data_IF_131833121843
#
_entry.id   IF_131833121843
#
_cell.length_a   1.000
_cell.length_b   1.000
_cell.length_c   1.000
_cell.angle_alpha   90.00
_cell.angle_beta   90.00
_cell.angle_gamma   90.00
#
_symmetry.space_group_name_H-M   'P 1'
#
loop_
_entity.id
_entity.type
_entity.pdbx_description
1 polymer ?
#
# COMPACT_ATOMS: atom_id res chain seq x y z
N UNK A 1 8.35 82.58 51.87
CA UNK A 1 8.05 81.27 51.64
C UNK A 1 7.00 80.52 50.32
N UNK A 2 7.86 80.01 50.33
CA UNK A 2 7.66 79.07 49.09
C UNK A 2 5.76 78.64 48.44
N UNK A 3 5.09 79.46 47.80
CA UNK A 3 3.93 79.40 47.66
C UNK A 3 3.59 77.93 47.12
N UNK A 4 2.98 76.83 47.61
CA UNK A 4 2.53 75.80 47.54
C UNK A 4 1.88 75.24 46.17
N UNK A 5 1.11 76.51 45.57
CA UNK A 5 0.57 76.73 43.91
C UNK A 5 1.77 76.18 42.67
N UNK A 6 3.08 76.94 43.63
CA UNK A 6 4.21 76.66 42.14
C UNK A 6 5.03 75.67 42.27
N UNK A 7 4.53 74.65 43.66
CA UNK A 7 5.38 73.89 43.68
C UNK A 7 4.39 72.51 42.82
N UNK A 8 3.05 72.50 42.96
CA UNK A 8 2.04 71.80 41.99
C UNK A 8 1.95 71.97 40.91
N UNK A 9 2.10 73.26 40.68
CA UNK A 9 2.15 73.48 39.18
C UNK A 9 3.30 72.65 38.44
N UNK A 10 4.92 72.62 39.14
CA UNK A 10 6.15 72.41 38.43
C UNK A 10 5.84 71.02 38.77
N UNK A 11 5.45 70.14 39.49
CA UNK A 11 5.40 68.32 39.90
C UNK A 11 4.43 68.17 38.38
N UNK A 12 3.48 68.60 38.48
CA UNK A 12 2.41 68.56 37.21
C UNK A 12 3.15 68.87 35.80
N UNK A 13 4.49 70.10 35.71
CA UNK A 13 4.64 70.03 34.27
C UNK A 13 5.92 68.61 34.11
N UNK A 14 6.68 68.33 35.24
CA UNK A 14 7.43 67.43 35.00
C UNK A 14 6.81 66.11 34.87
N UNK A 15 5.86 65.64 35.35
CA UNK A 15 4.76 65.04 35.13
C UNK A 15 3.75 64.69 33.51
N UNK A 16 3.55 66.04 32.91
CA UNK A 16 3.57 66.15 31.47
C UNK A 16 4.63 65.75 30.38
N UNK A 17 6.06 66.36 31.11
CA UNK A 17 7.22 65.94 30.14
C UNK A 17 7.57 64.43 30.44
N UNK A 18 7.35 63.98 31.88
CA UNK A 18 7.38 62.31 31.72
C UNK A 18 6.91 61.41 30.85
N UNK A 19 5.30 61.97 30.83
CA UNK A 19 3.96 61.22 29.71
C UNK A 19 4.44 61.54 28.33
N UNK A 20 4.71 62.88 28.39
CA UNK A 20 5.47 63.33 26.82
C UNK A 20 5.84 62.11 26.17
N UNK A 21 7.41 62.23 27.23
CA UNK A 21 8.60 60.87 26.42
C UNK A 21 8.24 59.98 26.47
N UNK A 22 7.15 59.39 27.50
CA UNK A 22 6.83 57.61 27.39
C UNK A 22 5.54 57.62 25.93
N UNK A 23 5.19 58.56 25.99
CA UNK A 23 4.11 57.98 25.00
C UNK A 23 4.92 58.66 23.71
N UNK A 24 6.07 59.03 23.77
CA UNK A 24 6.81 59.28 22.48
C UNK A 24 7.68 58.27 22.30
N UNK A 25 8.35 57.26 23.42
CA UNK A 25 8.75 55.89 23.22
C UNK A 25 7.87 54.83 22.84
N UNK A 26 7.10 54.80 23.44
CA UNK A 26 5.79 53.96 22.86
C UNK A 26 5.65 53.76 21.46
N UNK A 27 5.28 54.68 20.63
CA UNK A 27 4.78 55.26 19.36
C UNK A 27 6.62 55.20 18.36
N UNK A 28 7.44 55.51 19.36
CA UNK A 28 8.05 54.47 18.17
C UNK A 28 8.91 52.92 18.44
N UNK A 29 8.45 52.63 19.83
CA UNK A 29 8.39 51.02 19.38
C UNK A 29 7.76 50.44 18.66
N UNK A 30 5.83 51.07 18.88
CA UNK A 30 5.59 50.73 18.61
C UNK A 30 5.57 50.70 16.71
N UNK A 31 6.02 51.69 16.10
CA UNK A 31 6.67 51.38 14.47
C UNK A 31 7.34 50.67 14.37
N UNK A 32 8.49 50.69 15.44
CA UNK A 32 10.04 49.46 14.80
C UNK A 32 9.63 48.03 14.84
N UNK A 33 8.23 47.63 15.91
CA UNK A 33 7.63 46.82 15.93
C UNK A 33 6.68 45.92 14.94
N UNK A 34 6.04 47.11 14.18
CA UNK A 34 5.56 47.30 13.14
C UNK A 34 5.97 47.11 11.80
N UNK A 35 7.18 47.48 11.85
CA UNK A 35 8.28 46.99 10.71
C UNK A 35 8.68 45.65 10.70
N UNK A 36 9.03 45.59 12.10
CA UNK A 36 9.66 44.47 11.93
C UNK A 36 8.55 43.09 11.88
N UNK A 37 7.65 42.79 12.03
CA UNK A 37 6.31 42.45 11.61
C UNK A 37 6.17 42.36 10.25
N UNK A 38 6.24 43.62 9.37
CA UNK A 38 6.21 43.29 7.99
C UNK A 38 6.93 43.04 7.32
N UNK A 39 8.53 43.19 7.59
CA UNK A 39 9.47 42.25 6.80
C UNK A 39 9.35 41.03 7.34
N UNK A 40 9.26 40.41 8.56
CA UNK A 40 9.00 38.79 8.87
C UNK A 40 7.79 38.93 7.85
N UNK A 41 6.88 39.04 7.77
CA UNK A 41 5.73 38.86 7.07
C UNK A 41 6.25 38.55 4.92
N UNK A 42 7.27 39.77 4.61
CA UNK A 42 7.61 39.58 3.69
C UNK A 42 8.57 38.32 3.09
N UNK A 43 9.27 38.38 4.32
CA UNK A 43 10.29 36.81 4.32
C UNK A 43 8.98 35.58 4.46
N UNK A 44 8.60 35.57 4.68
CA UNK A 44 7.61 34.40 4.94
C UNK A 44 6.61 34.43 3.72
N UNK A 45 6.37 35.08 3.06
CA UNK A 45 5.88 35.39 1.85
C UNK A 45 6.75 35.05 0.72
N UNK A 46 8.17 35.56 0.58
CA UNK A 46 8.96 34.81 -0.28
C UNK A 46 9.59 33.66 -0.10
N UNK A 47 9.46 32.71 0.74
CA UNK A 47 9.56 31.47 1.39
C UNK A 47 8.58 30.98 0.91
N UNK A 48 7.45 31.01 0.92
CA UNK A 48 5.96 30.58 0.68
C UNK A 48 5.80 30.31 -0.89
N UNK A 49 6.35 31.41 -1.47
CA UNK A 49 6.78 31.79 -2.87
C UNK A 49 7.49 31.02 -3.69
N UNK A 50 8.67 30.81 -3.24
CA UNK A 50 9.76 29.83 -3.54
C UNK A 50 9.39 28.79 -3.30
N UNK A 51 8.87 28.07 -2.39
CA UNK A 51 8.60 26.72 -1.89
C UNK A 51 6.94 26.44 -2.96
N UNK A 52 6.53 27.14 -3.80
CA UNK A 52 5.42 26.80 -4.17
C UNK A 52 5.79 26.76 -5.67
N UNK A 53 6.33 27.89 -5.88
CA UNK A 53 7.50 27.60 -7.87
C UNK A 53 7.74 26.63 -7.64
N UNK A 54 8.82 25.77 -6.76
CA UNK A 54 9.33 24.45 -6.79
C UNK A 54 8.66 23.82 -6.87
N UNK A 55 7.28 23.45 -6.35
CA UNK A 55 6.21 22.58 -6.29
C UNK A 55 5.61 22.68 -7.46
N UNK A 56 5.43 23.46 -8.18
CA UNK A 56 4.87 23.78 -9.84
C UNK A 56 5.75 23.34 -10.97
N UNK A 57 7.43 23.24 -10.49
CA UNK A 57 8.38 23.22 -11.42
C UNK A 57 7.94 21.49 -11.06
N UNK A 58 7.92 20.85 -10.37
CA UNK A 58 7.96 19.50 -10.07
C UNK A 58 6.49 18.87 -10.33
N UNK A 59 5.79 19.50 -10.54
CA UNK A 59 4.42 19.34 -10.90
C UNK A 59 4.49 19.29 -12.57
N UNK A 60 5.10 20.17 -13.49
CA UNK A 60 5.23 20.35 -14.29
C UNK A 60 5.99 19.06 -15.39
N UNK A 61 7.59 18.59 -14.65
CA UNK A 61 7.80 17.78 -14.66
C UNK A 61 7.24 16.39 -14.80
N UNK A 62 5.93 15.87 -13.40
CA UNK A 62 5.42 15.00 -13.45
C UNK A 62 4.05 15.72 -14.55
N UNK A 63 3.83 16.11 -14.86
CA UNK A 63 2.45 16.41 -16.39
C UNK A 63 3.41 15.97 -17.82
N UNK A 64 4.43 16.53 -17.97
CA UNK A 64 5.51 15.99 -19.23
C UNK A 64 5.77 14.61 -18.94
N UNK A 65 6.11 13.86 -17.83
CA UNK A 65 6.53 12.47 -17.75
C UNK A 65 4.85 11.68 -18.33
N UNK A 66 3.91 12.41 -17.91
CA UNK A 66 2.27 11.69 -17.97
C UNK A 66 2.19 11.75 -19.62
N UNK A 67 2.45 12.93 -20.14
CA UNK A 67 2.26 13.00 -21.63
C UNK A 67 3.30 12.10 -22.37
N UNK A 68 3.96 12.07 -21.69
CA UNK A 68 4.47 11.08 -22.10
C UNK A 68 4.84 9.67 -22.18
N UNK A 69 4.30 8.91 -21.49
CA UNK A 69 3.44 7.71 -21.18
C UNK A 69 2.21 7.34 -21.92
N UNK A 70 1.49 8.83 -21.92
CA UNK A 70 0.48 8.14 -22.60
C UNK A 70 0.18 8.10 -23.82
N UNK A 71 1.28 8.80 -24.65
CA UNK A 71 1.75 8.97 -25.56
C UNK A 71 2.01 7.26 -26.23
N UNK A 72 2.98 7.39 -25.38
CA UNK A 72 3.29 5.90 -25.30
C UNK A 72 3.16 4.78 -25.75
N UNK A 73 2.05 4.54 -24.69
CA UNK A 73 0.63 3.98 -24.73
C UNK A 73 -0.08 3.46 -26.20
N UNK A 74 -0.54 5.21 -26.62
CA UNK A 74 -1.07 5.14 -27.91
C UNK A 74 -0.69 4.46 -29.23
N UNK A 75 0.83 4.94 -29.24
CA UNK A 75 1.75 4.50 -30.42
C UNK A 75 1.81 3.01 -29.92
N UNK A 76 1.78 2.59 -28.82
CA UNK A 76 2.20 1.19 -28.97
C UNK A 76 0.34 0.57 -28.91
N UNK A 77 -0.71 1.10 -29.11
CA UNK A 77 -1.66 0.48 -29.51
C UNK A 77 -2.36 0.53 -30.67
N UNK A 78 -1.59 1.62 -31.29
CA UNK A 78 -1.65 2.11 -32.52
C UNK A 78 -0.89 0.76 -33.50
N UNK A 79 0.59 0.48 -33.21
CA UNK A 79 1.29 -0.62 -33.74
C UNK A 79 0.43 -1.88 -33.26
N UNK A 80 0.44 -2.21 -32.63
CA UNK A 80 -0.88 -3.89 -32.05
C UNK A 80 -2.17 -3.79 -33.17
N UNK A 81 -2.92 -2.76 -33.07
CA UNK A 81 -3.34 -2.93 -33.92
C UNK A 81 -3.19 -2.90 -35.39
N UNK A 82 -2.00 -2.23 -36.02
CA UNK A 82 -1.95 -2.68 -37.12
C UNK A 82 -1.03 -3.99 -37.07
N UNK A 83 -0.23 -4.29 -36.85
CA UNK A 83 0.02 -5.62 -36.34
C UNK A 83 -1.27 -6.76 -36.76
N UNK A 84 -2.10 -6.51 -35.51
CA UNK A 84 -3.30 -7.40 -36.21
C UNK A 84 -4.69 -7.12 -36.99
N UNK A 85 -4.47 -6.08 -37.50
CA UNK A 85 -4.85 -5.73 -39.16
C UNK A 85 -3.76 -7.00 -40.39
N UNK A 86 -2.61 -6.31 -40.10
CA UNK A 86 -1.90 -7.09 -41.10
C UNK A 86 -1.63 -8.35 -40.48
N UNK A 87 -1.47 -9.36 -39.73
CA UNK A 87 -1.96 -10.51 -39.58
C UNK A 87 -3.28 -11.13 -39.79
N UNK A 88 -4.12 -10.53 -39.98
CA UNK A 88 -5.69 -10.75 -40.38
C UNK A 88 -5.78 -10.52 -41.90
N UNK A 89 -4.54 -9.66 -42.40
CA UNK A 89 -5.08 -9.59 -44.09
C UNK A 89 -4.02 -10.56 -44.71
N UNK A 90 -2.93 -11.27 -43.71
CA UNK A 90 -2.47 -12.38 -44.59
C UNK A 90 -2.83 -13.60 -43.97
N UNK A 91 -3.33 -13.84 -42.85
CA UNK A 91 -4.26 -14.97 -42.57
C UNK A 91 -5.49 -15.41 -43.88
N UNK A 92 -6.08 -14.44 -44.14
CA UNK A 92 -7.23 -14.17 -45.10
C UNK A 92 -6.52 -14.47 -46.55
N UNK A 93 -5.50 -13.69 -46.51
CA UNK A 93 -4.84 -13.65 -47.97
C UNK A 93 -4.06 -15.21 -48.38
N UNK A 94 -3.76 -16.12 -47.54
CA UNK A 94 -3.41 -17.65 -47.34
C UNK A 94 -5.22 -18.42 -47.72
N UNK A 95 -6.22 -18.18 -47.12
CA UNK A 95 -7.44 -18.19 -47.25
C UNK A 95 -7.61 -18.60 -48.88
N UNK A 96 -7.62 -17.05 -48.87
CA UNK A 96 -8.13 -16.37 -50.61
C UNK A 96 -7.28 -17.24 -51.46
N UNK A 97 -5.69 -17.34 -51.11
CA UNK A 97 -4.59 -18.41 -52.21
C UNK A 97 -4.99 -19.62 -52.05
N UNK A 98 -5.74 -20.44 -51.17
CA UNK A 98 -6.13 -21.76 -51.11
C UNK A 98 -7.45 -21.78 -52.05
N UNK A 99 -8.07 -20.92 -51.86
CA UNK A 99 -9.43 -20.86 -52.90
C UNK A 99 -9.09 -20.51 -54.42
N UNK A 100 -7.98 -19.85 -54.56
CA UNK A 100 -7.08 -19.08 -56.08
C UNK A 100 -6.54 -20.22 -56.61
N UNK A 101 -5.72 -20.81 -55.72
CA UNK A 101 -4.90 -21.56 -56.03
C UNK A 101 -5.67 -23.67 -56.44
N UNK A 102 -7.07 -23.25 -56.56
CA UNK A 102 -7.53 -24.53 -57.04
C UNK A 102 -8.18 -24.55 -58.80
N UNK A 103 -6.84 -24.87 -59.22
CA UNK A 103 -6.49 -25.35 -60.35
C UNK A 103 -5.58 -26.05 -59.86
N UNK A 104 -5.33 -26.33 -58.69
CA UNK A 104 -4.11 -27.89 -58.19
C UNK A 104 -4.97 -28.88 -58.55
N UNK A 105 -4.62 -29.54 -59.32
CA UNK A 105 -4.64 -31.40 -59.58
C UNK A 105 -4.88 -31.83 -58.30
N UNK A 106 -5.56 -32.50 -57.75
CA UNK A 106 -5.25 -33.26 -56.58
C UNK A 106 -4.69 -34.48 -57.19
N UNK A 107 -3.46 -34.23 -56.70
CA UNK A 107 -2.02 -35.15 -56.90
C UNK A 107 -2.10 -36.38 -55.59
N UNK A 108 -2.72 -36.37 -54.53
CA UNK A 108 -3.09 -37.20 -53.27
C UNK A 108 -4.38 -36.36 -52.45
N UNK A 109 -5.09 -37.47 -52.13
CA UNK A 109 -6.00 -37.21 -51.31
C UNK A 109 -5.59 -37.04 -49.67
N UNK A 110 -6.62 -35.89 -49.02
CA UNK A 110 -5.80 -35.45 -47.94
C UNK A 110 -6.11 -36.89 -46.68
N UNK A 111 -4.96 -37.25 -46.10
CA UNK A 111 -5.18 -38.37 -44.88
C UNK A 111 -5.65 -38.11 -43.52
N UNK A 112 -6.56 -39.13 -43.57
CA UNK A 112 -7.22 -38.12 -42.18
C UNK A 112 -6.10 -38.92 -40.92
N UNK A 113 -6.52 -37.79 -39.76
CA UNK A 113 -5.45 -37.83 -38.87
C UNK A 113 -5.42 -38.83 -37.74
N UNK A 114 -4.57 -40.02 -37.59
CA UNK A 114 -5.35 -41.10 -37.07
C UNK A 114 -5.09 -41.27 -35.50
N UNK A 115 -4.82 -39.91 -34.98
CA UNK A 115 -4.15 -39.40 -33.82
C UNK A 115 -4.70 -37.64 -33.59
N UNK A 116 -5.33 -37.68 -32.48
CA UNK A 116 -5.92 -35.74 -32.42
C UNK A 116 -4.93 -34.96 -32.36
N UNK A 117 -4.47 -34.31 -32.91
CA UNK A 117 -3.38 -32.95 -32.76
C UNK A 117 -3.73 -32.24 -31.81
N UNK A 118 -4.97 -31.68 -31.17
CA UNK A 118 -4.82 -30.92 -30.46
C UNK A 118 -6.12 -31.48 -29.31
N UNK A 119 -6.64 -31.53 -28.10
CA UNK A 119 -5.83 -31.31 -26.97
C UNK A 119 -4.82 -31.74 -26.09
N UNK A 120 -3.14 -31.90 -26.16
CA UNK A 120 -2.90 -32.43 -25.29
C UNK A 120 -3.16 -33.35 -23.99
N UNK A 121 -4.19 -34.25 -23.73
CA UNK A 121 -4.81 -34.47 -22.42
C UNK A 121 -3.73 -34.30 -21.54
N UNK A 122 -2.92 -35.14 -21.97
CA UNK A 122 -2.00 -35.86 -20.79
C UNK A 122 -0.97 -34.53 -20.58
N UNK A 123 -1.40 -32.81 -21.08
CA UNK A 123 -0.41 -31.48 -19.95
C UNK A 123 -1.76 -30.78 -19.84
N UNK A 124 -2.74 -31.38 -19.98
CA UNK A 124 -4.27 -30.45 -19.13
C UNK A 124 -4.04 -31.24 -17.53
N UNK A 125 -4.25 -33.00 -17.58
CA UNK A 125 -3.97 -33.34 -16.44
C UNK A 125 -2.92 -33.34 -15.96
N UNK A 126 -1.89 -33.73 -16.11
CA UNK A 126 -0.58 -32.66 -15.32
C UNK A 126 -0.53 -31.66 -14.74
N UNK A 127 -1.00 -30.35 -15.68
CA UNK A 127 -1.50 -29.25 -15.19
C UNK A 127 -2.74 -28.91 -14.21
N UNK A 128 -3.47 -29.94 -14.39
CA UNK A 128 -4.63 -29.80 -13.64
C UNK A 128 -4.55 -30.20 -11.98
N UNK A 129 -3.57 -30.93 -11.92
CA UNK A 129 -3.21 -31.97 -11.05
C UNK A 129 -1.65 -30.74 -10.19
N UNK A 130 -0.97 -30.70 -10.53
CA UNK A 130 0.14 -29.44 -10.14
C UNK A 130 -0.42 -28.31 -9.52
N UNK A 131 -1.91 -27.38 -10.50
CA UNK A 131 -2.11 -26.50 -9.82
C UNK A 131 -3.27 -26.84 -8.52
N UNK A 132 -4.45 -28.18 -8.49
CA UNK A 132 -5.21 -28.41 -7.36
C UNK A 132 -4.40 -28.34 -6.31
N UNK A 133 -3.17 -29.19 -6.89
CA UNK A 133 -2.00 -29.51 -5.11
C UNK A 133 -1.44 -28.08 -4.73
N UNK A 134 -1.07 -27.46 -5.32
CA UNK A 134 -0.20 -25.82 -4.68
C UNK A 134 -1.70 -25.39 -4.05
N UNK A 135 -2.61 -25.19 -4.92
CA UNK A 135 -4.64 -24.24 -4.82
C UNK A 135 -4.80 -25.51 -3.19
N UNK A 136 -4.96 -26.38 -3.14
CA UNK A 136 -5.33 -27.13 -2.14
C UNK A 136 -4.46 -26.90 -0.72
N UNK A 137 -3.24 -26.85 -1.09
CA UNK A 137 -2.46 -26.53 -0.24
C UNK A 137 -2.46 -24.89 0.61
N UNK A 138 -1.90 -24.08 -0.40
CA UNK A 138 -2.88 -22.74 0.08
C UNK A 138 -4.26 -22.67 0.69
N UNK A 139 -5.36 -23.77 0.23
CA UNK A 139 -6.05 -22.92 0.86
C UNK A 139 -6.74 -23.80 2.29
N UNK A 140 -5.89 -24.83 2.71
CA UNK A 140 -5.61 -25.51 3.78
C UNK A 140 -4.98 -24.31 4.73
N UNK A 141 -3.61 -23.22 4.28
CA UNK A 141 -3.01 -22.56 5.30
C UNK A 141 -3.71 -21.61 5.13
N UNK A 142 -5.02 -20.99 4.17
CA UNK A 142 -5.63 -19.98 4.14
C UNK A 142 -6.97 -19.59 5.12
N UNK A 143 -7.40 -21.46 5.19
CA UNK A 143 -8.21 -21.35 6.46
C UNK A 143 -7.51 -21.24 7.94
N UNK A 144 -6.68 -22.01 7.89
CA UNK A 144 -6.02 -21.91 8.95
C UNK A 144 -5.24 -20.49 9.54
N UNK A 145 -4.63 -19.85 8.60
CA UNK A 145 -4.88 -18.33 9.06
C UNK A 145 -6.45 -17.33 9.32
N UNK A 146 -7.30 -18.14 9.14
CA UNK A 146 -8.86 -17.26 9.62
C UNK A 146 -9.49 -18.36 10.88
N UNK A 147 -8.53 -19.34 11.33
CA UNK A 147 -8.93 -19.84 12.67
C UNK A 147 -7.93 -19.17 13.87
N UNK A 148 -8.90 -17.93 14.52
CA UNK A 148 -7.76 -17.81 15.84
C UNK A 148 -8.51 -18.13 17.25
N UNK A 149 -7.96 -19.97 16.95
CA UNK A 149 -8.21 -20.41 18.21
C UNK A 149 -6.92 -20.74 18.52
N UNK A 150 -6.65 -20.86 20.09
CA UNK A 150 -5.64 -20.93 20.55
C UNK A 150 -4.82 -22.84 20.96
N UNK A 151 -3.93 -23.39 19.98
CA UNK A 151 -4.07 -24.50 19.85
C UNK A 151 -2.39 -25.27 20.39
N UNK A 152 -2.01 -24.49 19.98
CA UNK A 152 -0.14 -24.46 20.65
C UNK A 152 0.01 -23.45 22.03
N UNK A 153 1.39 -24.49 22.93
CA UNK A 153 1.96 -23.81 23.70
C UNK A 153 2.24 -22.45 23.45
N UNK A 154 2.92 -21.66 22.41
CA UNK A 154 3.29 -20.63 21.55
C UNK A 154 1.86 -20.01 21.39
N UNK A 155 0.86 -20.38 21.09
CA UNK A 155 -0.31 -19.36 20.90
C UNK A 155 -0.90 -18.79 22.21
N UNK A 156 -0.61 -19.35 23.25
CA UNK A 156 -0.82 -18.92 24.40
C UNK A 156 0.23 -17.90 25.02
N UNK A 157 1.57 -17.91 24.77
CA UNK A 157 2.47 -17.21 25.08
C UNK A 157 2.17 -15.55 24.29
N UNK A 158 2.09 -15.88 22.76
CA UNK A 158 1.85 -14.80 22.08
C UNK A 158 0.46 -13.88 21.93
N UNK A 159 -0.13 -15.03 22.08
CA UNK A 159 -1.81 -14.14 21.66
C UNK A 159 -2.22 -13.60 23.07
N UNK A 160 -1.88 -14.33 24.66
CA UNK A 160 -2.18 -13.82 25.49
C UNK A 160 -1.51 -13.56 26.79
N UNK A 161 0.00 -13.30 26.06
CA UNK A 161 1.27 -12.33 26.49
C UNK A 161 1.78 -12.97 28.53
N UNK A 162 1.14 -14.46 28.46
CA UNK A 162 1.48 -14.94 29.94
C UNK A 162 2.46 -15.76 29.83
N UNK A 163 3.06 -16.16 30.32
CA UNK A 163 4.04 -17.50 31.03
C UNK A 163 3.33 -18.47 30.65
N UNK A 164 3.66 -19.05 30.18
CA UNK A 164 2.93 -20.92 30.31
C UNK A 164 3.19 -21.49 31.44
N UNK A 165 2.34 -21.45 32.27
CA UNK A 165 2.90 -22.42 33.72
C UNK A 165 2.76 -23.86 33.75
N UNK A 166 2.46 -24.68 32.18
CA UNK A 166 2.11 -26.10 32.27
C UNK A 166 1.19 -26.62 31.19
N UNK A 167 1.42 -27.93 31.11
CA UNK A 167 0.67 -28.46 30.31
C UNK A 167 0.06 -29.86 30.33
N UNK A 168 -1.37 -29.87 30.87
CA UNK A 168 -2.56 -30.39 31.22
C UNK A 168 -2.66 -31.42 29.87
N UNK A 169 -2.09 -32.76 30.41
CA UNK A 169 -2.84 -33.67 28.96
C UNK A 169 -4.17 -33.82 29.34
N UNK A 170 -5.07 -33.92 28.28
CA UNK A 170 -6.50 -34.26 28.34
C UNK A 170 -6.66 -35.92 27.96
N UNK A 171 -6.58 -36.73 29.32
CA UNK A 171 -7.16 -37.81 29.31
C UNK A 171 -8.18 -37.95 28.76
N UNK A 172 -8.62 -38.96 27.92
CA UNK A 172 -10.05 -39.62 27.84
C UNK A 172 -10.48 -40.43 28.75
N UNK A 173 -11.29 -40.57 29.83
CA UNK A 173 -11.70 -41.29 30.49
C UNK A 173 -12.78 -42.33 29.93
N UNK A 174 -12.46 -43.02 29.73
CA UNK A 174 -13.48 -44.25 29.04
C UNK A 174 -14.67 -44.63 30.27
N UNK A 175 -15.76 -44.42 30.16
CA UNK A 175 -16.70 -45.04 31.17
C UNK A 175 -16.66 -46.23 31.72
N UNK A 176 -15.77 -46.96 30.89
CA UNK A 176 -15.78 -48.64 31.14
C UNK A 176 -14.62 -48.63 32.68
N UNK A 177 -14.20 -47.93 32.98
CA UNK A 177 -12.91 -48.04 33.52
C UNK A 177 -12.94 -46.93 34.68
N UNK A 178 -13.80 -47.64 35.96
CA UNK A 178 -14.52 -46.70 37.39
C UNK A 178 -13.45 -46.14 37.94
N UNK A 179 -12.38 -46.20 37.84
CA UNK A 179 -11.09 -45.69 38.87
C UNK A 179 -10.04 -44.78 37.94
N UNK A 180 -9.51 -43.76 37.58
CA UNK A 180 -8.96 -43.21 37.02
C UNK A 180 -7.21 -43.59 37.90
N UNK A 181 -7.44 -43.43 38.74
CA UNK A 181 -5.89 -44.30 39.52
C UNK A 181 -5.23 -45.39 39.03
N UNK A 182 -6.11 -45.80 38.89
CA UNK A 182 -5.40 -47.87 38.17
C UNK A 182 -4.97 -47.49 36.71
N UNK A 183 -4.77 -46.66 36.15
CA UNK A 183 -4.37 -46.04 34.68
C UNK A 183 -3.04 -46.70 34.83
N UNK A 184 -2.33 -45.86 35.61
CA UNK A 184 -0.86 -45.58 36.01
C UNK A 184 -0.08 -47.11 36.33
N UNK A 185 -1.07 -47.97 37.17
CA UNK A 185 -0.44 -48.91 37.61
C UNK A 185 -0.59 -50.26 36.56
N UNK A 186 -1.25 -50.01 35.53
CA UNK A 186 -1.68 -51.28 34.03
C UNK A 186 -1.31 -50.66 32.76
N UNK A 187 0.01 -49.55 32.63
CA UNK A 187 0.54 -49.47 32.00
C UNK A 187 2.01 -48.91 32.02
N UNK A 188 2.57 -49.35 31.90
CA UNK A 188 4.59 -49.00 32.83
C UNK A 188 5.03 -48.47 31.91
N UNK A 189 4.38 -48.30 30.32
CA UNK A 189 5.25 -47.05 29.51
C UNK A 189 4.52 -45.65 28.92
N UNK A 190 3.97 -45.21 29.64
CA UNK A 190 3.52 -44.19 29.73
C UNK A 190 4.52 -42.94 30.15
N UNK A 191 4.70 -41.92 29.20
CA UNK A 191 5.43 -40.73 29.01
C UNK A 191 5.90 -39.80 30.74
N UNK A 192 4.96 -40.58 30.98
CA UNK A 192 4.43 -39.89 32.68
C UNK A 192 5.24 -40.31 33.89
N UNK A 193 6.42 -41.01 34.28
CA UNK A 193 6.85 -41.54 34.52
C UNK A 193 8.40 -40.44 34.87
#
# INVERSE_FOLDING_TARGET
QKHPQIRAANAELEAAIANKKTQTQLVIDGIIKEYEMAVATVKNLEGSLKSKKAEIQTLNKKEFELKRLERNIEVNSQLYNMFLTRFKETNASQDLQELQSTVGRVVEPALVPIAPFKPNKKINVIMGLVLGFLFSTLFVFFIEFLDNTIKTSEDVEQKLGLPLLGILPKMKISKKDENPYLMFLKKPQSQFA
#
